data_IF_498044354874
#
_entry.id   IF_498044354874
#
_cell.length_a   1.000
_cell.length_b   1.000
_cell.length_c   1.000
_cell.angle_alpha   90.00
_cell.angle_beta   90.00
_cell.angle_gamma   90.00
#
_symmetry.space_group_name_H-M   'P 1'
#
loop_
_entity.id
_entity.type
_entity.pdbx_description
1 polymer ?
#
# COMPACT_ATOMS: atom_id res chain seq x y z
N UNK A 1 4.17 -14.79 12.52
CA UNK A 1 4.86 -15.97 12.62
C UNK A 1 4.27 -17.28 11.81
N UNK A 2 5.00 -17.98 11.25
CA UNK A 2 4.79 -19.14 11.05
C UNK A 2 5.37 -20.36 10.94
N UNK A 3 5.77 -21.93 10.95
CA UNK A 3 7.06 -22.48 10.80
C UNK A 3 6.15 -23.51 9.95
N UNK A 4 6.48 -23.71 8.35
CA UNK A 4 6.44 -24.74 8.00
C UNK A 4 7.04 -25.97 7.63
N UNK A 5 6.91 -27.07 7.40
CA UNK A 5 7.91 -28.41 7.18
C UNK A 5 8.24 -28.07 5.31
N UNK A 6 9.30 -28.58 4.94
CA UNK A 6 10.44 -29.17 3.93
C UNK A 6 9.46 -28.90 2.34
N UNK A 7 7.85 -29.46 2.52
CA UNK A 7 7.25 -29.06 1.15
C UNK A 7 6.16 -28.14 1.91
N UNK A 8 6.53 -26.75 2.40
CA UNK A 8 5.82 -25.91 2.87
C UNK A 8 4.22 -25.75 3.21
N UNK A 9 4.01 -26.71 3.96
CA UNK A 9 2.87 -27.62 5.00
C UNK A 9 3.35 -26.40 6.40
N UNK A 10 2.21 -25.95 6.14
CA UNK A 10 2.07 -25.08 7.87
C UNK A 10 1.90 -25.65 9.01
N UNK A 11 3.40 -26.63 10.35
CA UNK A 11 3.10 -26.72 10.99
C UNK A 11 2.64 -26.26 12.20
N UNK A 12 3.09 -24.97 12.63
CA UNK A 12 2.53 -24.11 13.60
C UNK A 12 2.50 -22.98 13.21
N UNK A 13 1.55 -21.62 14.25
CA UNK A 13 1.71 -20.39 13.58
C UNK A 13 1.52 -20.11 15.00
N UNK A 14 1.84 -18.39 15.47
CA UNK A 14 1.82 -17.49 16.57
C UNK A 14 0.49 -17.33 16.70
N UNK A 15 0.15 -16.30 18.00
CA UNK A 15 -1.09 -15.58 17.72
C UNK A 15 -1.27 -14.41 16.63
N UNK A 16 0.09 -13.84 16.68
CA UNK A 16 0.08 -12.66 15.91
C UNK A 16 -0.54 -13.43 14.32
N UNK A 17 0.11 -14.10 13.54
CA UNK A 17 -0.30 -14.86 12.74
C UNK A 17 -1.83 -14.86 12.29
N UNK A 18 -2.14 -15.32 13.58
CA UNK A 18 -4.12 -15.72 13.94
C UNK A 18 -5.00 -14.45 13.99
N UNK A 19 -4.36 -13.18 14.62
CA UNK A 19 -4.89 -12.01 14.48
C UNK A 19 -4.49 -11.11 13.05
N UNK A 20 -3.85 -11.09 12.35
CA UNK A 20 -3.48 -10.11 11.43
C UNK A 20 -4.07 -10.99 10.44
N UNK A 21 -4.15 -12.38 10.30
CA UNK A 21 -5.01 -13.26 8.86
C UNK A 21 -6.41 -13.63 9.24
N UNK A 22 -6.75 -13.50 10.31
CA UNK A 22 -8.16 -13.92 11.22
C UNK A 22 -8.63 -15.33 10.84
N UNK A 23 -7.70 -16.19 10.42
CA UNK A 23 -7.74 -17.80 10.55
C UNK A 23 -6.81 -18.35 11.84
N UNK A 24 -8.10 -18.96 12.35
CA UNK A 24 -7.56 -19.67 13.46
C UNK A 24 -6.31 -20.67 13.50
N UNK A 25 -5.70 -21.13 14.41
CA UNK A 25 -4.08 -22.08 14.05
C UNK A 25 -4.67 -23.13 13.61
N UNK A 26 -6.26 -23.89 13.94
CA UNK A 26 -6.72 -25.38 13.35
C UNK A 26 -7.05 -25.24 11.83
N UNK A 27 -7.41 -23.71 11.49
CA UNK A 27 -7.52 -24.00 9.96
C UNK A 27 -5.97 -23.61 9.08
N UNK A 28 -5.36 -23.34 9.29
CA UNK A 28 -4.03 -23.18 9.52
C UNK A 28 -3.35 -24.71 8.95
N UNK A 29 -3.32 -25.45 10.16
CA UNK A 29 -2.63 -26.28 11.01
C UNK A 29 -2.36 -27.15 9.13
N UNK A 30 -1.21 -28.02 8.77
CA UNK A 30 -1.38 -28.69 7.76
C UNK A 30 -1.72 -27.93 6.35
N UNK A 31 -1.72 -26.77 5.87
CA UNK A 31 -2.12 -26.05 4.69
C UNK A 31 -1.03 -25.05 4.31
N UNK A 32 -0.79 -25.06 3.27
CA UNK A 32 -0.09 -24.25 2.63
C UNK A 32 -0.41 -22.76 2.81
N UNK A 33 0.50 -22.08 2.60
CA UNK A 33 0.44 -20.35 2.55
C UNK A 33 -0.39 -20.24 1.51
N UNK A 34 -0.87 -20.77 0.52
CA UNK A 34 -1.69 -20.66 -0.20
C UNK A 34 -3.19 -20.04 -0.33
N UNK A 35 -3.64 -20.39 1.14
CA UNK A 35 -4.45 -19.62 1.73
C UNK A 35 -4.72 -18.29 1.94
N UNK A 36 -3.58 -17.59 1.73
CA UNK A 36 -3.57 -16.68 1.81
C UNK A 36 -3.38 -15.46 0.23
N UNK A 37 -3.39 -16.44 -0.47
CA UNK A 37 -3.05 -15.93 -1.85
C UNK A 37 -4.42 -14.79 -2.25
N UNK A 38 -3.68 -13.81 -2.82
CA UNK A 38 -4.67 -12.57 -3.25
C UNK A 38 -4.98 -12.51 -4.31
N UNK A 39 -4.03 -13.39 -5.45
CA UNK A 39 -4.06 -13.23 -7.14
C UNK A 39 -3.48 -12.13 -7.48
N UNK A 40 -3.25 -11.26 -6.20
CA UNK A 40 -2.00 -10.20 -7.00
C UNK A 40 -0.68 -9.69 -7.62
N UNK A 41 0.03 -11.08 -6.94
CA UNK A 41 1.11 -11.67 -7.51
C UNK A 41 1.48 -12.65 -8.32
N UNK A 42 2.34 -12.48 -10.03
CA UNK A 42 2.26 -13.28 -10.33
C UNK A 42 2.87 -14.76 -10.39
N UNK A 43 2.78 -15.96 -11.03
CA UNK A 43 3.23 -17.26 -10.66
C UNK A 43 5.20 -16.83 -10.87
N UNK A 44 5.27 -15.81 -12.00
CA UNK A 44 6.55 -15.71 -12.11
C UNK A 44 7.60 -14.93 -10.65
N UNK A 45 6.34 -14.36 -9.68
CA UNK A 45 7.26 -13.86 -8.65
C UNK A 45 7.19 -14.98 -7.25
N UNK A 46 6.19 -16.05 -7.10
CA UNK A 46 6.88 -17.19 -5.93
C UNK A 46 7.68 -18.33 -7.06
N UNK A 47 7.86 -18.12 -8.12
CA UNK A 47 9.15 -19.03 -8.23
C UNK A 47 10.30 -18.45 -8.42
N UNK A 48 10.68 -16.67 -8.11
CA UNK A 48 11.78 -16.19 -7.67
C UNK A 48 12.28 -16.36 -6.50
N UNK A 49 10.48 -16.18 -5.57
CA UNK A 49 10.94 -15.96 -3.89
C UNK A 49 11.29 -17.58 -4.16
N UNK A 50 11.00 -19.05 -4.52
CA UNK A 50 11.11 -20.15 -3.75
C UNK A 50 12.31 -20.27 -4.54
N UNK A 51 13.08 -19.84 -5.82
CA UNK A 51 14.53 -20.04 -6.33
C UNK A 51 15.55 -19.27 -5.07
N UNK A 52 15.18 -18.01 -4.75
CA UNK A 52 15.88 -17.28 -3.54
C UNK A 52 15.87 -18.13 -1.96
N UNK A 53 15.27 -18.78 -2.17
CA UNK A 53 14.72 -19.65 -0.54
C UNK A 53 16.03 -21.07 -0.83
N UNK A 54 16.28 -21.53 -2.04
CA UNK A 54 16.40 -22.51 -2.12
C UNK A 54 17.96 -22.68 -2.53
N UNK A 55 18.56 -21.17 -3.16
CA UNK A 55 20.23 -20.16 -3.25
C UNK A 55 20.83 -20.28 -1.59
N UNK A 56 19.83 -19.15 -1.28
CA UNK A 56 20.53 -18.78 -0.23
C UNK A 56 20.02 -18.84 1.00
N UNK A 57 18.86 -19.77 1.03
CA UNK A 57 18.13 -19.66 2.71
C UNK A 57 17.22 -19.09 2.78
N UNK A 58 17.28 -17.46 2.41
CA UNK A 58 16.62 -16.37 2.82
C UNK A 58 15.94 -16.00 1.85
N UNK A 59 14.83 -15.57 1.69
CA UNK A 59 13.96 -14.49 1.17
C UNK A 59 13.32 -13.36 2.08
N UNK A 60 13.24 -12.37 1.30
CA UNK A 60 12.00 -11.35 1.75
C UNK A 60 11.65 -10.26 1.02
N UNK A 61 10.14 -9.92 0.90
CA UNK A 61 9.85 -8.82 -0.01
C UNK A 61 8.69 -8.65 0.23
N UNK A 62 8.20 -7.61 -0.45
CA UNK A 62 6.46 -7.35 0.01
C UNK A 62 5.27 -8.09 -0.53
N UNK A 63 4.03 -8.03 -0.15
CA UNK A 63 2.99 -9.54 -0.54
C UNK A 63 1.82 -8.98 -0.56
N UNK A 64 0.60 -8.94 -1.15
CA UNK A 64 -0.58 -8.54 -1.08
C UNK A 64 -1.31 -10.20 -0.35
N UNK A 65 -1.77 -10.12 0.93
CA UNK A 65 -2.30 -11.79 1.16
C UNK A 65 -3.97 -11.43 1.50
N UNK A 66 -4.64 -12.18 1.38
CA UNK A 66 -6.07 -12.46 1.92
C UNK A 66 -6.13 -12.56 3.18
N UNK A 67 -6.71 -11.54 3.60
CA UNK A 67 -7.07 -12.41 4.93
C UNK A 67 -8.32 -13.25 5.06
N UNK A 68 -9.06 -14.11 6.28
CA UNK A 68 -10.25 -14.82 5.55
C UNK A 68 -11.37 -14.17 5.62
N UNK A 69 -11.71 -13.25 5.71
CA UNK A 69 -12.74 -11.20 5.42
C UNK A 69 -12.97 -11.14 4.22
N UNK A 70 -12.10 -11.83 3.55
CA UNK A 70 -11.85 -11.21 2.14
C UNK A 70 -10.90 -10.11 1.47
N UNK A 71 -10.77 -9.48 2.64
CA UNK A 71 -9.98 -7.79 2.66
C UNK A 71 -8.03 -8.52 2.13
N UNK A 72 -7.84 -7.47 1.05
CA UNK A 72 -6.38 -7.51 0.69
C UNK A 72 -5.65 -6.88 1.25
N UNK A 73 -4.52 -7.06 2.28
CA UNK A 73 -3.42 -6.27 2.77
C UNK A 73 -2.48 -6.52 2.36
N UNK A 74 -1.37 -5.25 1.84
CA UNK A 74 -0.09 -5.57 1.87
C UNK A 74 0.33 -5.82 2.90
N UNK A 75 1.66 -6.95 2.89
CA UNK A 75 2.51 -7.60 3.92
C UNK A 75 4.04 -7.54 3.81
N UNK A 76 4.85 -7.32 4.41
CA UNK A 76 6.24 -7.79 4.40
C UNK A 76 6.18 -8.87 5.10
N UNK A 77 6.81 -9.62 4.57
CA UNK A 77 6.88 -11.21 4.24
C UNK A 77 8.75 -11.26 4.19
N UNK A 78 9.15 -12.08 5.53
CA UNK A 78 10.61 -12.65 5.73
C UNK A 78 10.46 -14.27 6.15
N UNK A 79 11.22 -14.33 4.88
CA UNK A 79 11.30 -16.51 5.44
C UNK A 79 12.53 -17.05 5.14
N UNK A 80 13.01 -17.63 6.26
CA UNK A 80 14.26 -18.26 6.52
C UNK A 80 14.60 -19.96 6.20
N UNK A 81 15.14 -20.56 5.79
CA UNK A 81 15.06 -22.10 5.84
C UNK A 81 15.73 -22.29 6.81
N UNK A 82 15.55 -23.59 7.66
CA UNK A 82 16.17 -23.86 8.51
C UNK A 82 17.07 -25.22 8.14
N UNK A 83 18.25 -25.76 8.18
CA UNK A 83 18.94 -26.82 7.47
C UNK A 83 19.49 -27.44 9.02
N UNK A 84 19.11 -28.75 8.59
CA UNK A 84 20.17 -30.03 9.51
C UNK A 84 21.44 -29.60 9.22
N UNK A 85 22.24 -30.50 10.00
CA UNK A 85 23.44 -30.98 10.02
C UNK A 85 24.28 -31.08 8.69
N UNK A 86 23.20 -32.15 7.97
CA UNK A 86 23.98 -32.32 6.44
C UNK A 86 23.58 -31.25 6.08
N UNK A 87 22.93 -30.41 6.06
CA UNK A 87 22.84 -28.90 5.10
C UNK A 87 21.33 -29.33 4.07
N UNK A 88 20.64 -30.16 4.82
CA UNK A 88 19.39 -30.15 4.30
C UNK A 88 17.89 -29.63 5.14
N UNK A 89 17.16 -29.00 3.83
CA UNK A 89 16.28 -27.95 4.39
C UNK A 89 15.06 -28.66 5.06
N UNK A 90 14.79 -28.40 6.19
CA UNK A 90 13.78 -29.21 7.18
C UNK A 90 12.24 -28.38 7.51
N UNK A 91 12.64 -27.11 7.60
CA UNK A 91 11.73 -26.11 7.69
C UNK A 91 11.80 -25.32 7.15
N UNK A 92 10.70 -24.14 7.21
CA UNK A 92 10.92 -22.57 6.78
C UNK A 92 10.06 -21.73 7.95
N UNK A 93 10.41 -20.79 8.50
CA UNK A 93 10.00 -19.69 9.58
C UNK A 93 9.91 -18.68 8.35
N UNK A 94 8.55 -18.14 8.56
CA UNK A 94 8.08 -17.06 8.11
C UNK A 94 7.48 -16.06 8.88
N UNK A 95 7.89 -14.79 8.91
CA UNK A 95 7.51 -13.72 9.55
C UNK A 95 6.61 -12.47 9.19
N UNK A 96 6.03 -12.65 9.25
CA UNK A 96 5.16 -11.12 8.67
C UNK A 96 4.23 -10.38 9.35
N UNK A 97 4.89 -8.89 8.56
CA UNK A 97 4.64 -7.94 9.44
C UNK A 97 3.57 -7.14 8.23
N UNK A 98 1.88 -6.64 9.05
CA UNK A 98 1.22 -5.69 7.68
C UNK A 98 1.55 -4.04 7.92
N UNK A 99 1.51 -3.60 6.56
CA UNK A 99 2.17 -2.90 6.23
C UNK A 99 0.90 -1.62 6.17
N UNK A 100 -0.69 -2.30 6.01
CA UNK A 100 -1.43 -1.46 5.95
C UNK A 100 -1.48 -0.10 6.50
N UNK A 101 -1.24 -0.30 7.53
CA UNK A 101 -1.16 1.34 8.49
C UNK A 101 0.18 2.32 7.68
N UNK A 102 1.34 1.53 7.41
CA UNK A 102 2.34 2.62 6.92
C UNK A 102 1.97 2.96 5.95
N UNK A 103 1.29 1.93 4.98
CA UNK A 103 1.32 2.83 3.24
C UNK A 103 -0.21 3.57 3.55
N UNK A 104 -1.26 3.21 4.60
CA UNK A 104 -2.19 4.50 4.74
C UNK A 104 -1.20 5.89 4.92
N UNK A 105 -0.62 6.00 6.19
CA UNK A 105 -0.01 6.94 6.31
C UNK A 105 1.01 7.84 5.26
N UNK A 106 1.81 6.41 4.21
CA UNK A 106 2.44 7.38 3.20
C UNK A 106 1.74 7.95 2.41
N UNK A 107 0.30 7.16 1.74
CA UNK A 107 -0.22 8.06 0.98
C UNK A 107 -1.42 9.08 1.56
N UNK A 108 -1.27 9.01 3.21
CA UNK A 108 -1.97 10.58 3.16
C UNK A 108 -0.68 11.53 3.67
N UNK A 109 0.53 11.22 3.24
CA UNK A 109 1.77 12.01 3.93
C UNK A 109 1.36 12.65 2.32
N UNK A 110 1.55 11.95 1.04
CA UNK A 110 1.65 12.43 -0.12
C UNK A 110 0.56 13.15 -0.45
N UNK A 111 -0.59 13.01 -0.13
CA UNK A 111 -2.16 13.72 -0.38
C UNK A 111 -1.61 15.08 0.38
N UNK A 112 -1.38 15.15 1.57
CA UNK A 112 -0.75 16.54 1.91
C UNK A 112 0.27 17.22 1.29
N UNK A 113 0.82 16.47 0.85
CA UNK A 113 2.31 17.12 0.06
C UNK A 113 1.82 17.89 -1.18
N UNK A 114 0.54 17.53 -1.86
CA UNK A 114 0.44 17.50 -2.91
C UNK A 114 -0.97 18.16 -3.23
N UNK A 115 -1.83 18.12 -2.47
CA UNK A 115 -3.42 18.56 -2.26
C UNK A 115 -3.41 19.53 -1.10
N UNK A 116 -4.70 20.24 -1.28
CA UNK A 116 -5.38 20.96 -0.11
C UNK A 116 -5.99 20.00 0.62
N UNK A 117 -5.93 19.57 1.58
CA UNK A 117 -7.27 19.32 2.47
C UNK A 117 -8.32 19.51 2.49
N UNK A 118 -8.88 20.82 2.48
CA UNK A 118 -10.63 21.35 2.46
C UNK A 118 -10.90 21.24 0.95
N UNK A 119 -10.09 20.97 -0.09
CA UNK A 119 -10.91 20.91 -1.14
C UNK A 119 -10.50 19.42 -2.08
N UNK A 120 -9.27 18.89 -1.69
CA UNK A 120 -8.70 18.04 -2.40
C UNK A 120 -8.17 18.17 -3.46
N UNK A 121 -8.05 19.80 -3.86
CA UNK A 121 -7.37 20.13 -5.08
C UNK A 121 -6.02 19.85 -4.89
N UNK A 122 -5.12 19.88 -6.38
CA UNK A 122 -4.23 20.07 -6.39
C UNK A 122 -3.37 21.57 -5.30
N UNK A 123 -2.61 21.57 -4.70
CA UNK A 123 -1.76 22.61 -3.95
C UNK A 123 -1.48 23.44 -4.66
N UNK A 124 -0.56 24.45 -4.35
CA UNK A 124 0.32 25.68 -5.15
C UNK A 124 1.45 24.48 -5.82
N UNK A 125 2.16 23.42 -4.58
CA UNK A 125 3.57 22.76 -5.27
C UNK A 125 3.03 21.79 -6.35
N UNK A 126 2.00 21.56 -6.27
CA UNK A 126 1.56 20.26 -7.68
C UNK A 126 1.16 20.87 -8.58
N UNK A 127 0.50 22.20 -8.38
CA UNK A 127 0.19 22.96 -9.59
C UNK A 127 1.34 23.94 -10.14
N UNK A 128 2.58 24.00 -9.53
CA UNK A 128 3.78 24.59 -9.87
C UNK A 128 4.53 23.25 -10.68
N UNK A 129 4.78 22.14 -10.21
CA UNK A 129 5.28 21.18 -10.99
C UNK A 129 4.30 20.53 -12.04
N UNK A 130 3.39 20.80 -12.16
CA UNK A 130 2.52 20.59 -13.34
C UNK A 130 2.72 21.68 -14.30
N UNK A 131 2.25 22.66 -13.74
CA UNK A 131 2.79 23.72 -15.39
C UNK A 131 3.87 24.02 -15.86
N UNK A 132 5.29 23.78 -14.40
CA UNK A 132 6.55 23.77 -15.74
C UNK A 132 6.73 22.56 -16.47
N UNK A 133 5.95 21.06 -16.04
CA UNK A 133 5.84 19.91 -17.03
C UNK A 133 5.55 20.37 -18.45
N UNK A 134 3.75 21.04 -18.08
CA UNK A 134 3.60 21.80 -19.15
C UNK A 134 4.06 22.83 -20.31
N UNK A 135 4.89 23.39 -19.59
CA UNK A 135 5.49 24.59 -20.28
C UNK A 135 6.90 23.73 -21.34
N UNK A 136 7.14 22.74 -20.62
CA UNK A 136 8.55 21.71 -20.96
C UNK A 136 8.03 21.11 -22.40
N UNK A 137 6.54 20.96 -22.19
CA UNK A 137 5.89 19.69 -23.41
C UNK A 137 5.57 21.14 -24.27
N UNK A 138 5.00 21.85 -24.07
CA UNK A 138 4.47 23.31 -25.47
C UNK A 138 5.93 23.92 -25.69
N UNK A 139 7.05 23.97 -25.24
CA UNK A 139 8.20 23.93 -25.79
C UNK A 139 8.70 23.44 -26.93
N UNK A 140 8.29 21.90 -26.50
CA UNK A 140 9.34 21.23 -27.20
C UNK A 140 8.36 20.71 -28.88
N UNK A 141 7.10 20.96 -29.01
CA UNK A 141 6.02 20.57 -29.51
C UNK A 141 5.39 22.03 -30.50
N UNK A 142 6.15 23.24 -29.83
CA UNK A 142 6.03 24.69 -30.66
C UNK A 142 4.65 24.68 -30.02
N UNK A 143 3.87 24.30 -29.41
CA UNK A 143 2.91 24.58 -29.00
C UNK A 143 2.55 26.17 -28.07
N UNK A 144 1.45 26.39 -27.67
CA UNK A 144 0.98 26.84 -26.23
C UNK A 144 0.49 26.15 -25.06
N UNK A 145 0.69 27.29 -23.85
CA UNK A 145 -0.23 26.69 -22.40
C UNK A 145 -0.65 28.11 -22.12
N UNK A 146 -2.00 28.01 -21.48
CA UNK A 146 -2.84 28.60 -21.44
C UNK A 146 -2.44 28.73 -19.70
N UNK A 147 -3.39 29.18 -19.07
CA UNK A 147 -3.36 29.51 -17.35
C UNK A 147 -4.88 30.35 -16.87
N UNK A 148 -5.39 30.05 -16.48
CA UNK A 148 -6.64 30.64 -15.97
C UNK A 148 -6.68 30.88 -14.36
N UNK A 149 -6.39 31.63 -13.52
CA UNK A 149 -6.74 31.77 -12.42
C UNK A 149 -7.94 32.89 -12.49
N UNK A 150 -9.17 32.13 -11.42
CA UNK A 150 -10.06 32.53 -10.89
C UNK A 150 -10.45 32.58 -9.20
N UNK A 151 -10.53 34.04 -8.72
CA UNK A 151 -10.78 33.97 -7.41
C UNK A 151 -12.31 33.80 -7.01
N UNK A 152 -12.85 33.74 -5.77
CA UNK A 152 -14.11 33.75 -5.24
C UNK A 152 -14.23 35.25 -4.33
N UNK A 153 -14.94 36.17 -5.16
CA UNK A 153 -15.23 37.24 -4.50
C UNK A 153 -16.24 37.11 -3.59
N UNK A 154 -15.64 38.13 -2.31
CA UNK A 154 -16.49 37.90 -1.18
C UNK A 154 -16.67 37.20 -0.48
N UNK A 155 -15.55 35.85 -0.35
CA UNK A 155 -15.99 34.52 0.30
C UNK A 155 -15.24 34.89 2.33
N UNK A 156 -15.09 36.05 2.37
CA UNK A 156 -14.63 36.68 3.64
C UNK A 156 -15.40 37.42 4.07
N UNK A 157 -16.90 37.61 3.36
CA UNK A 157 -18.04 37.84 4.07
C UNK A 157 -19.09 37.07 4.47
N UNK A 158 -18.87 35.61 3.60
CA UNK A 158 -19.14 34.35 3.61
C UNK A 158 -19.02 33.79 5.26
N UNK A 159 -17.31 33.77 5.18
CA UNK A 159 -16.80 33.47 6.67
C UNK A 159 -17.24 34.46 7.60
N UNK A 160 -17.28 35.34 7.78
CA UNK A 160 -17.60 36.26 8.42
C UNK A 160 -18.96 36.40 8.71
N UNK A 161 -19.93 36.08 8.30
CA UNK A 161 -21.31 36.40 8.42
C UNK A 161 -22.18 34.54 8.84
N UNK A 162 -21.51 33.23 8.35
CA UNK A 162 -22.16 32.37 8.34
C UNK A 162 -21.09 31.36 8.99
N UNK A 163 -19.75 31.58 9.74
CA UNK A 163 -18.84 30.73 9.91
C UNK A 163 -17.64 29.78 9.18
N UNK A 164 -16.95 29.36 9.44
CA UNK A 164 -15.98 29.23 8.82
C UNK A 164 -16.41 27.62 8.23
N UNK A 165 -17.03 26.80 8.98
CA UNK A 165 -17.67 25.50 8.12
C UNK A 165 -18.63 25.78 7.21
N UNK A 166 -19.42 27.06 7.03
CA UNK A 166 -20.04 27.54 5.78
C UNK A 166 -19.25 27.56 4.77
N UNK A 167 -18.05 28.34 5.05
CA UNK A 167 -16.97 28.66 3.94
C UNK A 167 -16.63 27.82 3.05
N UNK A 168 -16.15 26.41 4.11
CA UNK A 168 -15.36 25.30 3.81
C UNK A 168 -16.39 23.98 2.82
N UNK A 169 -17.62 24.20 3.53
CA UNK A 169 -19.02 23.99 2.89
C UNK A 169 -18.95 24.52 1.28
N UNK A 170 -18.89 25.40 0.90
CA UNK A 170 -18.95 26.25 0.07
C UNK A 170 -18.31 25.58 -1.24
N UNK A 171 -16.38 25.97 -0.86
CA UNK A 171 -15.29 25.24 -1.46
C UNK A 171 -15.00 24.25 -1.93
N UNK A 172 -15.99 23.58 -1.30
CA UNK A 172 -16.03 21.65 -1.85
C UNK A 172 -17.61 21.47 -2.44
N UNK A 173 -18.21 22.40 -2.50
CA UNK A 173 -19.18 22.42 -3.67
C UNK A 173 -18.74 23.07 -4.50
N UNK A 174 -17.85 24.17 -5.10
CA UNK A 174 -17.31 24.73 -6.33
C UNK A 174 -16.31 23.36 -6.86
N UNK A 175 -15.96 22.53 -5.82
CA UNK A 175 -14.98 21.92 -7.00
C UNK A 175 -15.89 20.61 -7.48
N UNK A 176 -17.27 20.36 -7.22
CA UNK A 176 -18.18 19.62 -7.99
C UNK A 176 -18.93 19.34 -9.17
N UNK A 177 -18.80 21.21 -9.26
CA UNK A 177 -19.60 21.65 -10.26
C UNK A 177 -18.72 21.84 -11.30
#
# INVERSE_FOLDING_TARGET
MSIADAAGRILRVNRAFCELTGYSEEEVLGQTSRLLHSGRQTPAFYAAMWASLRETGHWQGEIWNRRKNGEVCPGLLSISAVKNSAGVVTHYVGVFADLTKIKASEQQLDFLAHYDPLTSLPNRLLLSAQLQHGIDIARRDDGGLALLVMDLDRFKDVNDSYGHSTGDACCNRWRSG
#
